data_IF_371668643661
#
_entry.id   IF_371668643661
#
_cell.length_a   1.000
_cell.length_b   1.000
_cell.length_c   1.000
_cell.angle_alpha   90.00
_cell.angle_beta   90.00
_cell.angle_gamma   90.00
#
_symmetry.space_group_name_H-M   'P 1'
#
loop_
_entity.id
_entity.type
_entity.pdbx_description
1 polymer ?
#
# COMPACT_ATOMS: atom_id res chain seq x y z
N UNK A 1 -7.95 14.70 -0.80
CA UNK A 1 -8.49 13.08 -1.10
C UNK A 1 -7.63 12.18 -0.55
N UNK A 2 -7.17 11.29 0.58
CA UNK A 2 -6.25 10.76 1.05
C UNK A 2 -6.39 9.22 0.71
N UNK A 3 -5.91 8.23 0.36
CA UNK A 3 -5.97 6.81 0.09
C UNK A 3 -4.85 6.30 1.28
N UNK A 4 -5.48 6.31 2.87
CA UNK A 4 -4.99 5.67 3.60
C UNK A 4 -4.33 4.27 3.95
N UNK A 5 -5.09 2.89 3.24
CA UNK A 5 -4.97 2.10 2.52
C UNK A 5 -4.12 1.87 1.67
N UNK A 6 -3.78 3.16 0.57
CA UNK A 6 -2.61 2.64 -0.20
C UNK A 6 -1.31 2.60 0.37
N UNK A 7 -1.30 3.85 1.68
CA UNK A 7 -0.26 4.84 1.83
C UNK A 7 0.25 3.31 2.60
N UNK A 8 -0.56 2.43 3.53
CA UNK A 8 0.13 1.59 4.20
C UNK A 8 0.50 0.44 3.91
N UNK A 9 -0.15 -0.03 2.52
CA UNK A 9 0.60 -0.75 1.35
C UNK A 9 2.09 -0.47 0.89
N UNK A 10 2.04 0.80 0.24
CA UNK A 10 3.54 0.94 0.02
C UNK A 10 4.50 1.13 1.04
N UNK A 11 3.98 1.60 2.32
CA UNK A 11 4.94 1.22 3.76
C UNK A 11 5.35 0.29 4.09
N UNK A 12 4.61 -0.68 3.89
CA UNK A 12 5.25 -2.12 3.89
C UNK A 12 5.94 -2.87 3.03
N UNK A 13 5.31 -2.49 1.72
CA UNK A 13 6.58 -2.78 0.29
C UNK A 13 7.74 -2.28 0.65
N UNK A 14 7.87 -1.18 1.35
CA UNK A 14 9.44 -0.05 1.34
C UNK A 14 10.49 -1.02 2.52
N UNK A 15 9.52 -0.64 3.49
CA UNK A 15 10.00 -1.66 4.71
C UNK A 15 10.22 -3.07 4.14
N UNK A 16 9.82 -4.09 3.35
CA UNK A 16 10.05 -5.24 2.99
C UNK A 16 10.36 -5.25 1.92
N UNK A 17 11.02 -4.36 0.79
CA UNK A 17 12.18 -4.54 -0.40
C UNK A 17 13.33 -3.74 0.23
N UNK A 18 12.96 -2.44 0.50
CA UNK A 18 14.53 -1.21 0.66
C UNK A 18 14.80 -1.62 2.26
N UNK A 19 13.93 -1.84 2.97
CA UNK A 19 14.56 -2.06 5.27
C UNK A 19 14.40 -0.41 5.49
N UNK A 20 13.49 0.75 4.46
CA UNK A 20 13.61 1.89 4.81
C UNK A 20 11.98 1.57 5.70
N UNK A 21 12.31 2.60 6.71
CA UNK A 21 11.25 2.83 7.44
C UNK A 21 9.97 3.70 6.92
N UNK A 22 9.06 3.91 7.24
CA UNK A 22 7.78 4.87 6.77
C UNK A 22 7.59 6.13 6.94
N UNK A 23 7.81 5.87 8.10
CA UNK A 23 8.46 7.20 9.07
C UNK A 23 10.06 8.30 8.36
N UNK A 24 11.12 7.31 7.84
CA UNK A 24 11.93 7.90 7.26
C UNK A 24 11.89 8.24 5.97
N UNK A 25 10.86 7.49 4.75
CA UNK A 25 10.68 7.56 3.88
C UNK A 25 10.06 8.83 2.98
N UNK A 26 10.26 9.59 2.35
CA UNK A 26 10.15 10.34 1.75
C UNK A 26 8.50 10.24 1.29
N UNK A 27 7.32 11.19 1.73
CA UNK A 27 5.90 11.01 1.45
C UNK A 27 5.81 11.20 0.19
N UNK A 28 6.10 11.70 -0.70
CA UNK A 28 5.88 12.26 -2.10
C UNK A 28 6.28 11.10 -2.69
N UNK A 29 7.54 10.47 -2.24
CA UNK A 29 8.28 9.15 -3.51
C UNK A 29 7.12 8.35 -2.89
N UNK A 30 6.75 8.12 -1.71
CA UNK A 30 5.86 6.94 -1.38
C UNK A 30 4.26 6.96 -2.03
N UNK A 31 3.64 8.12 -2.02
CA UNK A 31 2.24 8.97 -2.79
C UNK A 31 2.45 9.18 -3.88
N UNK A 32 3.79 8.55 -4.53
CA UNK A 32 3.85 9.03 -5.91
C UNK A 32 3.30 8.05 -7.16
N UNK A 33 3.50 8.40 -7.98
CA UNK A 33 2.90 7.46 -9.23
C UNK A 33 2.84 6.51 -9.27
N UNK A 34 4.37 6.23 -9.34
CA UNK A 34 4.25 4.70 -9.12
C UNK A 34 3.69 3.60 -7.84
N UNK A 35 3.60 4.09 -6.97
CA UNK A 35 2.96 3.62 -5.64
C UNK A 35 1.30 4.02 -5.83
N UNK A 36 0.95 5.13 -6.20
CA UNK A 36 -0.45 5.55 -5.84
C UNK A 36 -1.39 5.68 -7.34
N UNK A 37 -0.62 5.28 -8.25
CA UNK A 37 -1.51 5.03 -9.73
C UNK A 37 -2.42 3.91 -9.46
N UNK A 38 -2.94 3.59 -10.33
CA UNK A 38 -4.49 2.44 -10.57
C UNK A 38 -2.99 0.89 -11.01
N UNK A 39 -2.31 1.13 -11.62
CA UNK A 39 -1.27 0.54 -12.05
C UNK A 39 0.23 -0.27 -11.24
N UNK A 40 0.53 1.11 -10.42
CA UNK A 40 1.04 1.03 -9.34
C UNK A 40 0.75 -0.39 -8.35
N UNK A 41 -0.39 0.57 -7.51
CA UNK A 41 -1.16 -0.04 -6.75
C UNK A 41 -1.29 -1.47 -6.74
N UNK A 42 -1.46 -1.81 -7.96
CA UNK A 42 -1.94 -3.16 -8.19
C UNK A 42 -0.56 -3.63 -8.56
N UNK A 43 0.28 -3.31 -8.62
CA UNK A 43 1.82 -4.45 -8.39
C UNK A 43 2.02 -4.29 -7.56
N UNK A 44 2.01 -3.40 -5.83
CA UNK A 44 2.06 -3.39 -4.86
C UNK A 44 1.32 -4.23 -4.03
N UNK A 45 0.04 -4.42 -4.07
CA UNK A 45 -0.83 -5.34 -3.79
C UNK A 45 -0.43 -6.85 -4.37
N UNK A 46 0.02 -6.98 -5.61
CA UNK A 46 0.25 -7.97 -5.90
C UNK A 46 1.65 -8.77 -5.07
N UNK A 47 2.93 -7.79 -5.57
CA UNK A 47 4.08 -7.83 -3.99
C UNK A 47 3.65 -8.41 -2.96
N UNK A 48 2.81 -7.96 -2.27
CA UNK A 48 2.43 -7.56 -0.69
C UNK A 48 1.48 -9.08 -1.04
N UNK A 49 0.90 -9.71 -1.53
CA UNK A 49 0.18 -10.68 -1.20
C UNK A 49 0.83 -12.26 -1.52
N UNK A 50 2.19 -11.69 -2.75
CA UNK A 50 2.76 -12.60 -3.13
C UNK A 50 4.04 -13.08 -1.28
N UNK A 51 4.29 -12.03 -0.66
CA UNK A 51 5.33 -12.16 0.48
C UNK A 51 4.77 -12.53 1.84
N UNK A 52 2.94 -12.38 1.79
CA UNK A 52 2.16 -12.59 2.23
C UNK A 52 1.86 -11.46 4.02
N UNK A 53 2.66 -9.88 3.16
CA UNK A 53 2.63 -8.85 3.38
C UNK A 53 1.22 -8.14 3.53
N UNK A 54 0.46 -8.79 3.19
CA UNK A 54 -0.83 -8.31 2.46
C UNK A 54 -1.39 -7.04 3.90
N UNK A 55 -1.73 -6.08 4.09
CA UNK A 55 -1.62 -5.26 5.25
C UNK A 55 -3.61 -5.50 5.06
N UNK A 56 -4.25 -6.43 6.76
CA UNK A 56 -5.19 -6.61 6.52
C UNK A 56 -5.88 -4.92 6.66
N UNK A 57 -6.76 -4.95 5.47
CA UNK A 57 -7.31 -3.47 4.68
C UNK A 57 -8.25 -3.39 6.68
N UNK A 58 -8.26 -2.00 7.15
CA UNK A 58 -9.40 -1.95 7.53
C UNK A 58 -10.78 -2.36 7.48
N UNK A 59 -11.12 -3.70 7.83
CA UNK A 59 -12.37 -4.23 7.69
C UNK A 59 -13.62 -3.08 7.54
N UNK A 60 -13.67 -2.16 6.51
CA UNK A 60 -14.91 -1.30 6.40
C UNK A 60 -15.72 -1.81 5.41
N UNK A 61 -16.50 -2.03 6.77
CA UNK A 61 -17.49 -3.14 5.89
C UNK A 61 -18.17 -2.54 5.06
N UNK A 62 -18.39 -3.10 3.60
CA UNK A 62 -19.38 -3.30 2.96
C UNK A 62 -19.57 -4.75 1.98
N UNK A 63 -20.18 -5.69 2.71
CA UNK A 63 -21.68 -5.89 2.44
C UNK A 63 -22.34 -4.53 1.11
N UNK A 64 -21.42 -5.31 -0.18
CA UNK A 64 -22.17 -5.59 -1.03
C UNK A 64 -23.25 -6.75 -0.18
N UNK A 65 -24.46 -6.12 0.34
CA UNK A 65 -25.13 -4.98 -0.10
C UNK A 65 -25.92 -6.02 -1.15
N UNK A 66 -26.70 -6.89 -1.50
CA UNK A 66 -27.78 -7.38 -1.44
C UNK A 66 -26.93 -8.11 -3.43
#
# INVERSE_FOLDING_TARGET
>A
YWFPQQALQSAIYLKAKQNIDFVQSDPRVVMGKEFFSASGSGQVYASLQAGGLLPKAPSNGSNCGS
#
